data_IF_273669706402
#
_entry.id   IF_273669706402
#
_cell.length_a   1.000
_cell.length_b   1.000
_cell.length_c   1.000
_cell.angle_alpha   90.00
_cell.angle_beta   90.00
_cell.angle_gamma   90.00
#
_symmetry.space_group_name_H-M   'P 1'
#
loop_
_entity.id
_entity.type
_entity.pdbx_description
1 polymer ?
#
# COMPACT_ATOMS: atom_id res chain seq x y z
N UNK A 1 21.34 28.71 8.63
CA UNK A 1 21.10 27.61 9.54
C UNK A 1 20.93 26.16 8.79
N UNK A 2 21.33 24.98 8.42
CA UNK A 2 20.86 24.06 8.14
C UNK A 2 20.10 23.14 9.05
N UNK A 3 18.95 22.85 9.26
CA UNK A 3 18.00 22.62 10.05
C UNK A 3 17.65 20.97 9.52
N UNK A 4 18.93 20.09 10.81
CA UNK A 4 18.83 19.08 10.37
C UNK A 4 17.36 18.26 11.10
N UNK A 5 16.44 17.58 9.97
CA UNK A 5 15.75 16.84 10.81
C UNK A 5 16.39 15.66 12.07
N UNK A 6 16.20 15.67 13.07
CA UNK A 6 16.48 14.64 13.94
C UNK A 6 15.66 13.37 13.64
N UNK A 7 14.57 13.05 13.81
CA UNK A 7 13.95 11.97 13.14
C UNK A 7 14.46 11.72 11.90
N UNK A 8 14.93 12.31 10.81
CA UNK A 8 15.90 11.55 9.81
C UNK A 8 16.77 11.29 9.85
N UNK A 9 17.80 11.99 10.93
CA UNK A 9 18.94 11.24 11.52
C UNK A 9 19.07 9.86 12.24
N UNK A 10 17.57 10.37 12.88
CA UNK A 10 17.74 8.96 13.86
C UNK A 10 17.08 7.55 13.42
N UNK A 11 16.21 7.71 11.96
CA UNK A 11 16.61 6.65 11.07
C UNK A 11 17.38 6.65 10.34
N UNK A 12 18.19 6.76 9.82
CA UNK A 12 19.71 6.88 9.12
C UNK A 12 20.47 6.07 10.61
N UNK A 13 20.67 6.29 11.67
CA UNK A 13 21.40 5.72 12.73
C UNK A 13 21.11 4.42 12.90
N UNK A 14 19.38 4.36 12.83
CA UNK A 14 18.66 2.95 12.89
C UNK A 14 18.93 2.36 11.43
N UNK A 15 18.80 3.00 10.36
CA UNK A 15 19.19 1.61 9.58
C UNK A 15 20.23 1.41 9.32
N UNK A 16 21.97 2.17 9.61
CA UNK A 16 23.42 1.28 9.74
C UNK A 16 23.42 0.55 10.87
N UNK A 17 22.19 0.52 12.16
CA UNK A 17 22.81 -0.70 12.97
C UNK A 17 22.00 -1.36 12.38
N UNK A 18 20.59 -1.72 11.69
CA UNK A 18 19.61 -2.59 11.41
C UNK A 18 20.51 -3.36 10.48
N UNK A 19 21.27 -3.07 9.46
CA UNK A 19 21.86 -3.23 8.11
C UNK A 19 23.18 -4.97 8.83
N UNK A 20 23.23 -4.85 10.14
CA UNK A 20 24.32 -5.51 11.02
C UNK A 20 23.17 -6.71 11.80
N UNK A 21 22.05 -6.32 11.91
CA UNK A 21 20.80 -7.07 12.56
C UNK A 21 20.10 -7.56 11.74
N UNK A 22 19.48 -9.17 12.54
CA UNK A 22 18.91 -9.92 11.59
C UNK A 22 18.12 -10.75 12.45
N UNK A 23 16.93 -10.29 12.71
CA UNK A 23 16.15 -11.70 13.79
C UNK A 23 15.52 -12.89 12.96
N UNK A 24 14.65 -13.80 13.15
CA UNK A 24 13.78 -14.58 13.13
C UNK A 24 12.69 -13.79 12.33
N UNK A 25 12.79 -13.17 10.94
CA UNK A 25 11.72 -12.09 10.47
C UNK A 25 10.54 -12.95 9.91
N UNK A 26 10.25 -14.24 9.92
CA UNK A 26 9.50 -15.16 9.15
C UNK A 26 8.58 -15.29 10.67
N UNK A 27 8.84 -14.89 12.15
CA UNK A 27 8.19 -15.17 13.20
C UNK A 27 8.14 -13.94 13.80
N UNK A 28 9.34 -12.91 13.73
CA UNK A 28 8.96 -11.91 14.17
C UNK A 28 8.37 -11.01 13.36
N UNK A 29 7.98 -11.23 12.23
CA UNK A 29 8.10 -9.93 11.19
C UNK A 29 9.44 -8.49 10.87
N UNK A 30 9.24 -8.22 9.83
CA UNK A 30 9.78 -7.45 9.48
C UNK A 30 9.76 -5.83 9.76
N UNK A 31 10.23 -5.08 10.21
CA UNK A 31 10.41 -3.43 10.18
C UNK A 31 11.25 -3.04 10.77
N UNK A 32 11.80 -1.90 10.30
CA UNK A 32 13.23 -1.17 10.83
C UNK A 32 13.33 -0.81 12.29
N UNK A 33 14.38 -0.90 12.72
CA UNK A 33 14.71 -0.78 13.86
C UNK A 33 14.37 0.48 14.75
N UNK A 34 13.29 0.38 15.83
CA UNK A 34 12.73 1.71 16.32
C UNK A 34 11.67 2.52 16.10
N UNK A 35 11.04 1.75 14.07
CA UNK A 35 10.18 2.80 13.34
C UNK A 35 9.09 1.55 13.43
N UNK A 36 7.82 1.66 13.20
CA UNK A 36 7.15 0.73 12.87
C UNK A 36 6.87 0.88 11.37
N UNK A 37 6.44 -0.31 10.89
CA UNK A 37 5.74 -0.53 9.31
C UNK A 37 4.41 -0.41 9.10
N UNK A 38 4.30 0.53 8.58
CA UNK A 38 2.46 0.42 8.09
C UNK A 38 2.58 0.77 6.19
N UNK A 39 1.62 0.51 5.75
CA UNK A 39 0.92 0.43 4.90
C UNK A 39 2.15 0.40 3.20
N UNK A 40 2.46 -0.46 3.16
CA UNK A 40 3.38 -1.30 2.33
C UNK A 40 2.86 -1.20 0.94
N UNK A 41 3.79 -1.25 -0.15
CA UNK A 41 3.72 -2.15 -1.30
C UNK A 41 5.61 -2.60 -2.01
N UNK A 42 5.34 -4.31 -2.12
CA UNK A 42 6.23 -5.00 -2.33
C UNK A 42 6.31 -4.88 -4.19
N UNK A 43 7.58 -4.74 -4.64
CA UNK A 43 7.50 -4.58 -5.77
C UNK A 43 8.69 -5.41 -6.45
N UNK A 44 8.94 -6.66 -7.41
CA UNK A 44 9.63 -7.62 -7.91
C UNK A 44 10.41 -6.65 -8.88
N UNK A 45 11.06 -6.91 -8.98
CA UNK A 45 12.49 -6.54 -10.39
C UNK A 45 13.83 -7.54 -9.91
N UNK A 46 14.10 -8.48 -11.38
CA UNK A 46 15.35 -9.30 -11.39
C UNK A 46 15.36 -9.92 -10.56
N UNK A 47 14.53 -10.66 -9.94
CA UNK A 47 14.63 -11.59 -8.34
C UNK A 47 14.89 -10.79 -6.96
N UNK A 48 14.67 -9.51 -6.95
CA UNK A 48 14.95 -8.67 -5.59
C UNK A 48 13.61 -8.17 -5.51
N UNK A 49 12.76 -8.54 -4.04
CA UNK A 49 11.92 -7.59 -3.67
C UNK A 49 12.05 -6.42 -3.47
N UNK A 50 11.59 -5.50 -3.89
CA UNK A 50 11.65 -3.95 -3.17
C UNK A 50 10.82 -3.49 -2.32
N UNK A 51 10.93 -3.24 -0.80
CA UNK A 51 9.71 -2.78 0.42
C UNK A 51 9.41 -1.68 0.54
N UNK A 52 8.80 -1.02 0.12
CA UNK A 52 8.49 0.52 0.09
C UNK A 52 7.47 0.87 1.00
N UNK A 53 7.41 1.31 2.32
CA UNK A 53 6.55 1.72 3.33
C UNK A 53 6.45 2.92 4.20
N UNK A 54 5.09 2.92 5.12
CA UNK A 54 5.62 4.00 6.03
C UNK A 54 6.13 3.80 6.93
N UNK A 55 6.95 4.54 7.42
CA UNK A 55 8.17 4.73 8.38
C UNK A 55 7.72 5.65 9.53
N UNK A 56 7.61 5.39 10.42
CA UNK A 56 6.40 6.31 11.71
C UNK A 56 7.52 6.16 12.99
N UNK A 57 6.95 7.54 13.78
CA UNK A 57 8.14 7.06 15.65
C UNK A 57 7.00 5.87 16.20
N UNK A 58 6.71 5.28 16.99
CA UNK A 58 5.82 4.41 17.65
C UNK A 58 5.71 5.10 19.14
N UNK A 59 4.34 5.13 19.14
CA UNK A 59 3.81 6.06 19.94
C UNK A 59 2.88 7.40 19.34
N UNK A 60 3.48 7.80 18.36
CA UNK A 60 2.87 8.89 17.83
C UNK A 60 2.14 8.98 16.41
N UNK A 61 1.22 9.73 16.78
CA UNK A 61 -0.12 9.72 15.64
C UNK A 61 -0.16 9.72 14.09
N UNK A 62 -0.59 8.95 13.70
CA UNK A 62 -0.54 9.14 11.95
C UNK A 62 -0.63 10.76 11.87
N UNK A 63 -1.40 11.30 11.96
CA UNK A 63 -2.42 12.84 11.81
C UNK A 63 -1.33 13.85 12.76
N UNK A 64 -0.63 13.44 13.12
CA UNK A 64 0.30 14.53 14.04
C UNK A 64 1.75 14.88 12.72
N UNK A 65 1.41 16.27 12.74
CA UNK A 65 2.53 16.91 11.46
C UNK A 65 3.99 16.33 12.01
N UNK A 66 4.74 15.94 11.22
CA UNK A 66 6.30 15.43 11.60
C UNK A 66 6.66 13.94 11.67
N UNK A 67 5.50 13.65 12.01
CA UNK A 67 5.41 12.13 11.68
C UNK A 67 4.97 11.19 10.25
N UNK A 68 5.48 10.54 9.83
CA UNK A 68 5.26 9.65 8.62
C UNK A 68 5.41 10.46 7.31
N UNK A 69 6.83 11.23 7.14
CA UNK A 69 7.21 12.22 6.29
C UNK A 69 8.22 11.81 5.46
N UNK A 70 8.24 10.74 4.86
CA UNK A 70 9.24 9.87 4.32
C UNK A 70 8.51 8.44 3.84
N UNK A 71 8.83 7.57 3.12
CA UNK A 71 9.40 6.24 2.84
C UNK A 71 10.31 5.40 3.08
N UNK A 72 10.25 4.91 3.92
CA UNK A 72 11.26 3.21 4.22
C UNK A 72 11.20 2.58 3.30
N UNK A 73 12.41 2.20 2.66
CA UNK A 73 13.22 1.39 1.78
C UNK A 73 13.95 0.17 2.30
N UNK A 74 13.65 -1.38 1.67
CA UNK A 74 14.32 -2.25 2.40
C UNK A 74 14.53 -3.20 0.96
N UNK A 75 14.99 -4.20 0.84
CA UNK A 75 15.50 -5.13 -0.55
C UNK A 75 15.41 -6.81 0.41
N UNK A 76 14.67 -7.79 -0.31
CA UNK A 76 15.07 -9.14 -0.34
C UNK A 76 15.08 -10.08 -1.32
N UNK A 77 15.28 -10.95 -0.82
CA UNK A 77 15.27 -12.32 -2.42
C UNK A 77 14.35 -13.48 -1.91
N UNK A 78 14.66 -13.58 -0.31
CA UNK A 78 13.85 -14.97 0.14
C UNK A 78 12.95 -14.60 1.34
N UNK A 79 12.49 -13.16 1.85
CA UNK A 79 11.89 -12.59 3.10
C UNK A 79 12.33 -13.24 3.91
N UNK A 80 13.49 -13.76 3.81
CA UNK A 80 14.04 -14.40 5.22
C UNK A 80 15.22 -13.54 6.04
N UNK A 81 15.93 -12.88 4.58
CA UNK A 81 17.28 -11.74 4.94
C UNK A 81 16.45 -10.47 4.37
N UNK A 82 16.94 -9.98 5.16
CA UNK A 82 16.47 -8.36 4.81
C UNK A 82 17.85 -7.47 4.62
N UNK A 83 17.95 -6.54 3.74
CA UNK A 83 18.66 -5.38 3.89
C UNK A 83 17.77 -4.20 3.62
N UNK A 84 17.93 -3.03 4.93
CA UNK A 84 17.53 -1.81 5.38
C UNK A 84 18.10 -0.76 4.22
N UNK A 85 18.03 -0.25 3.69
CA UNK A 85 18.48 1.28 2.93
C UNK A 85 17.83 2.53 3.57
N UNK A 86 18.37 3.63 3.07
CA UNK A 86 17.80 4.87 3.92
C UNK A 86 16.70 5.46 2.88
N UNK A 87 15.71 6.24 3.65
CA UNK A 87 14.67 6.69 2.98
C UNK A 87 14.63 7.45 1.90
N UNK A 88 13.44 6.78 0.91
CA UNK A 88 13.66 6.76 -0.21
C UNK A 88 12.90 8.10 -0.99
N UNK A 89 12.22 8.28 -0.22
CA UNK A 89 10.99 9.53 -0.83
C UNK A 89 10.32 10.12 0.49
N UNK A 90 10.49 11.50 -0.03
CA UNK A 90 10.23 12.89 1.38
C UNK A 90 9.13 13.77 1.20
N UNK A 91 8.37 13.82 2.12
CA UNK A 91 7.84 15.40 2.00
C UNK A 91 8.23 15.89 1.43
N UNK A 92 7.85 17.53 0.49
CA UNK A 92 7.52 18.57 -0.13
C UNK A 92 7.30 19.59 0.67
N UNK A 93 8.03 19.98 1.51
CA UNK A 93 8.06 21.36 2.44
C UNK A 93 7.23 22.47 1.41
N UNK A 94 7.22 22.53 0.80
CA UNK A 94 6.67 23.61 -0.18
C UNK A 94 5.54 23.13 -1.36
N UNK A 95 5.44 21.81 -1.28
CA UNK A 95 4.27 20.96 -2.08
C UNK A 95 2.95 21.03 -1.84
N UNK A 96 2.42 20.68 -2.17
CA UNK A 96 1.12 19.98 -2.03
C UNK A 96 0.85 18.78 -0.92
N UNK A 97 2.00 18.01 -0.49
CA UNK A 97 2.07 17.07 0.03
C UNK A 97 3.29 16.81 1.22
N UNK A 98 3.14 18.39 1.94
CA UNK A 98 4.06 19.09 3.11
C UNK A 98 3.66 18.39 4.05
N UNK A 99 2.60 17.67 4.75
CA UNK A 99 2.24 17.11 6.28
C UNK A 99 2.48 15.41 5.61
N UNK A 100 1.86 14.54 5.19
CA UNK A 100 2.61 13.86 5.21
C UNK A 100 2.70 12.92 4.04
N UNK A 101 3.26 11.77 3.78
CA UNK A 101 3.48 10.64 2.53
C UNK A 101 2.65 9.32 2.98
N UNK A 102 1.62 8.59 2.78
CA UNK A 102 0.67 7.26 3.09
C UNK A 102 0.88 6.25 1.82
N UNK A 103 1.14 5.26 2.03
CA UNK A 103 0.39 4.17 1.52
C UNK A 103 1.20 4.09 0.28
N UNK A 104 2.32 3.54 -0.34
CA UNK A 104 2.94 3.80 -1.57
C UNK A 104 2.44 2.67 -2.17
N UNK A 105 2.54 2.79 -3.77
CA UNK A 105 2.20 1.48 -4.54
C UNK A 105 3.11 1.63 -5.73
N UNK A 106 3.76 0.62 -6.55
CA UNK A 106 4.83 0.75 -6.95
C UNK A 106 4.46 -0.52 -8.48
N UNK A 107 4.50 0.38 -9.37
CA UNK A 107 4.79 -0.53 -11.01
C UNK A 107 5.83 -0.25 -11.58
N UNK A 108 6.27 -0.99 -12.27
CA UNK A 108 7.13 -1.02 -13.64
C UNK A 108 6.28 -0.69 -15.10
N UNK A 109 6.69 0.55 -15.68
CA UNK A 109 6.25 0.48 -17.29
C UNK A 109 6.97 1.43 -18.15
N UNK A 110 7.23 0.83 -19.31
CA UNK A 110 8.16 1.65 -20.10
C UNK A 110 9.03 1.99 -19.91
N UNK A 111 9.89 0.93 -19.47
CA UNK A 111 11.37 1.28 -18.81
C UNK A 111 11.86 2.07 -17.78
N UNK A 112 10.63 2.38 -16.86
CA UNK A 112 10.71 3.00 -15.46
C UNK A 112 9.53 2.24 -14.45
N UNK A 113 10.55 3.10 -13.26
CA UNK A 113 9.28 2.56 -12.29
C UNK A 113 8.53 3.96 -11.67
N UNK A 114 7.24 3.58 -11.42
CA UNK A 114 6.16 5.00 -10.86
C UNK A 114 5.61 3.80 -9.83
N UNK A 115 5.90 5.27 -8.94
CA UNK A 115 4.95 4.96 -7.32
C UNK A 115 3.83 6.02 -7.45
N UNK A 116 3.07 5.30 -7.06
CA UNK A 116 1.68 6.75 -6.80
C UNK A 116 1.37 6.49 -5.61
N UNK A 117 1.31 7.24 -4.79
CA UNK A 117 1.57 7.61 -3.11
C UNK A 117 0.02 8.43 -2.84
N UNK A 118 -0.13 8.37 -1.47
CA UNK A 118 -1.17 9.48 -0.61
C UNK A 118 -0.15 10.48 -0.22
N UNK A 119 -0.40 11.89 -0.51
CA UNK A 119 0.08 13.14 0.09
C UNK A 119 -0.96 13.61 0.94
N UNK A 120 -0.58 14.20 1.59
CA UNK A 120 -1.59 15.21 2.81
C UNK A 120 -1.12 16.38 2.99
N UNK A 121 -1.89 17.22 2.86
CA UNK A 121 -1.46 18.51 3.64
C UNK A 121 -2.10 18.88 5.19
N UNK A 122 -0.91 19.38 5.66
CA UNK A 122 -1.29 19.78 7.28
C UNK A 122 -2.51 19.73 7.49
N UNK A 123 -3.59 20.58 6.66
CA UNK A 123 -4.85 20.29 7.25
C UNK A 123 -5.70 18.90 6.68
N UNK A 124 -4.98 17.79 6.79
CA UNK A 124 -5.46 16.85 6.06
C UNK A 124 -6.34 16.61 4.86
N UNK A 125 -5.97 17.28 3.74
CA UNK A 125 -6.32 17.04 2.87
C UNK A 125 -5.37 16.06 2.27
N UNK A 126 -5.96 14.87 1.88
CA UNK A 126 -5.79 13.83 0.83
C UNK A 126 -5.82 13.45 -0.46
N UNK A 127 -4.52 13.54 -1.00
CA UNK A 127 -4.87 13.57 -2.85
C UNK A 127 -3.58 12.29 -2.81
N UNK A 128 -3.79 12.01 -4.64
CA UNK A 128 -2.79 11.36 -4.85
C UNK A 128 -1.80 11.71 -6.15
N UNK A 129 -0.64 11.39 -5.59
CA UNK A 129 0.42 12.16 -6.58
C UNK A 129 1.23 10.69 -7.00
N UNK A 130 2.39 11.12 -7.60
CA UNK A 130 2.90 10.34 -8.74
C UNK A 130 4.52 10.52 -8.91
N UNK A 131 5.57 9.48 -8.12
CA UNK A 131 6.91 9.91 -8.35
C UNK A 131 7.67 8.61 -9.48
N UNK A 132 8.49 8.65 -10.25
CA UNK A 132 9.60 8.68 -10.70
C UNK A 132 10.63 7.68 -10.45
N UNK A 133 11.01 6.67 -10.99
CA UNK A 133 13.02 6.48 -10.84
C UNK A 133 13.23 5.50 -11.62
N UNK A 134 14.47 5.80 -11.34
CA UNK A 134 15.58 4.39 -13.12
C UNK A 134 15.73 3.57 -12.03
N UNK A 135 16.08 3.35 -10.77
CA UNK A 135 16.82 2.95 -10.30
C UNK A 135 16.06 1.58 -8.72
N UNK A 136 14.82 2.20 -8.53
CA UNK A 136 14.33 1.95 -7.46
C UNK A 136 14.50 2.31 -5.96
N UNK A 137 15.54 3.01 -5.65
CA UNK A 137 16.27 3.65 -4.82
C UNK A 137 15.91 5.44 -4.23
N UNK A 138 15.81 6.09 -5.98
CA UNK A 138 15.70 7.31 -5.69
C UNK A 138 14.48 7.59 -6.53
N UNK A 139 13.63 8.39 -5.90
CA UNK A 139 12.40 8.73 -6.32
C UNK A 139 12.26 10.39 -5.87
N UNK A 140 11.93 10.76 -7.48
CA UNK A 140 11.35 12.24 -8.24
C UNK A 140 10.08 12.05 -8.43
N UNK A 141 9.59 13.23 -7.95
CA UNK A 141 8.20 13.64 -7.99
C UNK A 141 8.12 13.71 -9.99
N UNK A 142 7.07 12.97 -10.57
CA UNK A 142 6.78 13.39 -11.68
C UNK A 142 5.95 14.52 -11.93
N UNK A 143 5.29 15.23 -11.19
CA UNK A 143 4.27 16.31 -11.34
C UNK A 143 4.35 17.33 -9.42
N UNK A 144 4.54 18.76 -10.42
CA UNK A 144 4.13 19.63 -9.10
C UNK A 144 2.73 19.29 -8.43
N UNK A 145 2.00 19.02 -9.48
CA UNK A 145 0.61 18.66 -8.72
C UNK A 145 -0.35 17.28 -8.70
N UNK A 146 -0.57 16.91 -7.98
CA UNK A 146 -1.49 15.25 -7.17
C UNK A 146 -2.24 15.36 -9.05
N UNK A 147 -2.35 13.61 -8.99
CA UNK A 147 -3.17 12.82 -10.61
C UNK A 147 -4.36 12.85 -9.71
N UNK A 148 -5.03 12.54 -8.60
CA UNK A 148 -5.86 12.39 -8.01
C UNK A 148 -6.33 13.52 -7.12
N UNK A 149 -7.42 14.33 -7.29
CA UNK A 149 -7.89 15.38 -6.86
C UNK A 149 -9.47 15.10 -6.66
N UNK A 150 -10.04 14.44 -5.06
CA UNK A 150 -11.37 14.42 -5.10
C UNK A 150 -11.76 15.08 -5.18
N UNK A 151 -11.36 17.07 -4.55
CA UNK A 151 -12.14 17.78 -4.72
C UNK A 151 -12.96 18.43 -6.06
N UNK A 152 -12.23 17.86 -6.91
CA UNK A 152 -12.99 17.89 -8.42
C UNK A 152 -13.63 17.24 -9.13
N UNK A 153 -14.19 16.40 -7.89
CA UNK A 153 -15.72 15.23 -8.41
C UNK A 153 -16.74 15.66 -7.80
N UNK A 154 -17.85 15.79 -8.14
CA UNK A 154 -19.55 16.07 -7.60
C UNK A 154 -19.05 14.91 -7.23
N UNK A 155 -19.09 14.22 -6.75
CA UNK A 155 -19.60 12.66 -6.28
C UNK A 155 -19.14 12.18 -4.78
N UNK A 156 -18.03 13.08 -4.42
CA UNK A 156 -16.57 12.73 -3.31
C UNK A 156 -17.37 14.02 -2.79
N UNK A 157 -17.01 13.30 -0.85
CA UNK A 157 -16.75 14.15 0.08
C UNK A 157 -15.43 14.21 0.61
N UNK A 158 -14.90 15.44 0.43
CA UNK A 158 -13.69 15.55 0.29
C UNK A 158 -13.44 16.99 1.90
N UNK A 159 -13.42 16.13 2.94
CA UNK A 159 -12.85 16.54 4.22
C UNK A 159 -11.53 17.28 4.48
N UNK A 160 -11.37 18.75 4.99
CA UNK A 160 -10.47 19.44 4.82
C UNK A 160 -10.07 19.30 6.31
N UNK A 161 -10.61 18.71 7.68
CA UNK A 161 -10.38 17.96 8.62
C UNK A 161 -11.52 16.93 9.12
N UNK A 162 -10.35 16.27 9.55
CA UNK A 162 -11.18 15.05 10.50
C UNK A 162 -11.84 14.08 9.74
N UNK A 163 -11.47 13.92 8.25
CA UNK A 163 -11.42 12.44 7.45
C UNK A 163 -10.95 12.24 6.32
N UNK A 164 -11.04 11.03 5.41
CA UNK A 164 -10.03 10.58 4.94
C UNK A 164 -10.87 10.48 3.47
N UNK A 165 -10.53 11.12 1.90
CA UNK A 165 -11.45 11.09 0.93
C UNK A 165 -10.99 10.00 -0.34
N UNK A 166 -8.75 10.26 -0.33
CA UNK A 166 -8.18 9.89 -1.81
C UNK A 166 -7.21 9.09 -1.06
N UNK A 167 -7.31 8.19 -0.82
CA UNK A 167 -5.61 7.55 -0.45
C UNK A 167 -5.81 5.78 -0.65
N UNK A 168 -4.53 5.47 -0.84
CA UNK A 168 -4.68 4.10 -0.79
C UNK A 168 -4.49 3.54 -2.05
N UNK A 169 -3.89 4.12 -2.85
CA UNK A 169 -3.64 3.68 -4.43
C UNK A 169 -3.60 2.34 -5.06
N UNK A 170 -3.92 1.88 -6.21
CA UNK A 170 -3.71 0.24 -6.34
C UNK A 170 -3.80 0.30 -7.81
N UNK A 171 -3.01 0.29 -8.78
CA UNK A 171 -3.01 0.41 -10.26
C UNK A 171 -2.67 -1.16 -10.87
N UNK A 172 -3.65 -1.59 -11.77
CA UNK A 172 -3.34 -2.20 -12.75
C UNK A 172 -3.74 -2.23 -13.84
N UNK A 173 -2.92 -2.90 -15.33
CA UNK A 173 -3.05 -2.76 -16.09
C UNK A 173 -4.23 -3.65 -16.59
N UNK A 174 -5.40 -3.30 -17.44
CA UNK A 174 -6.61 -3.91 -18.06
C UNK A 174 -6.94 -3.12 -19.69
N UNK A 175 -7.29 -4.35 -20.75
CA UNK A 175 -7.60 -3.62 -21.79
C UNK A 175 -6.48 -2.62 -22.48
N UNK A 176 -5.21 -2.92 -22.37
CA UNK A 176 -4.92 -1.35 -22.44
C UNK A 176 -4.45 -0.11 -22.01
N UNK A 177 -5.37 -0.24 -20.96
CA UNK A 177 -5.38 0.94 -19.91
C UNK A 177 -5.24 0.90 -18.60
N UNK A 178 -4.44 1.45 -18.04
CA UNK A 178 -4.51 1.63 -16.20
C UNK A 178 -5.38 1.85 -15.51
N UNK A 179 -5.63 1.04 -14.73
CA UNK A 179 -6.77 2.01 -13.73
C UNK A 179 -6.27 1.86 -12.19
N UNK A 180 -6.65 2.53 -11.91
CA UNK A 180 -5.95 2.87 -10.34
C UNK A 180 -7.56 2.62 -9.28
N UNK A 181 -7.03 2.27 -8.48
CA UNK A 181 -8.38 2.05 -7.28
C UNK A 181 -8.17 2.85 -6.32
N UNK A 182 -8.73 3.59 -5.75
CA UNK A 182 -8.31 4.09 -4.54
C UNK A 182 -9.70 4.33 -3.18
N UNK A 183 -9.21 4.81 -1.67
CA UNK A 183 -10.33 4.63 -0.80
C UNK A 183 -11.07 6.34 -1.36
N UNK A 184 -12.37 6.21 -1.50
CA UNK A 184 -12.74 7.53 -1.12
C UNK A 184 -13.98 7.51 0.24
N UNK A 185 -14.54 8.86 0.46
CA UNK A 185 -15.97 9.23 0.89
C UNK A 185 -16.98 9.36 -0.10
N UNK A 186 -18.07 9.16 -0.26
CA UNK A 186 -19.34 9.74 -1.39
C UNK A 186 -19.88 10.88 -0.14
N UNK A 187 -20.53 11.74 -0.70
CA UNK A 187 -21.31 12.72 -0.49
C UNK A 187 -22.50 12.36 0.98
N UNK A 188 -22.66 11.23 0.72
CA UNK A 188 -24.05 11.08 1.43
C UNK A 188 -23.52 10.12 2.79
N UNK A 189 -22.02 10.34 2.83
CA UNK A 189 -21.01 9.91 3.95
C UNK A 189 -20.20 8.46 4.22
N UNK A 190 -20.67 7.70 3.31
CA UNK A 190 -20.66 6.36 3.16
C UNK A 190 -19.09 6.07 2.28
N UNK A 191 -18.38 5.28 2.81
CA UNK A 191 -17.18 5.04 2.29
C UNK A 191 -17.28 4.56 0.75
N UNK A 192 -15.98 4.21 -0.12
CA UNK A 192 -16.18 3.41 -1.57
C UNK A 192 -14.70 3.33 -1.79
N UNK A 193 -14.57 2.20 -2.61
CA UNK A 193 -13.34 1.88 -3.18
C UNK A 193 -13.91 2.91 -4.73
N UNK A 194 -12.87 3.48 -5.14
CA UNK A 194 -13.63 4.61 -6.05
C UNK A 194 -12.27 3.99 -7.29
N UNK A 195 -12.58 4.41 -9.13
CA UNK A 195 -11.45 4.01 -9.57
C UNK A 195 -11.39 5.30 -10.40
N UNK A 196 -10.15 5.61 -11.07
CA UNK A 196 -9.89 6.46 -12.38
C UNK A 196 -9.02 5.87 -13.46
N UNK A 197 -9.18 5.94 -14.62
CA UNK A 197 -8.61 5.15 -15.66
C UNK A 197 -7.55 6.50 -16.34
N UNK A 198 -5.91 5.71 -17.11
CA UNK A 198 -5.41 6.26 -18.25
C UNK A 198 -4.71 6.06 -18.59
N UNK A 199 -4.27 6.29 -19.63
CA UNK A 199 -3.70 5.63 -20.98
C UNK A 199 -1.73 5.79 -20.52
N UNK A 200 -1.56 6.26 -19.93
CA UNK A 200 -0.08 7.06 -19.59
C UNK A 200 0.57 7.34 -18.16
N UNK A 201 -0.42 6.54 -17.32
CA UNK A 201 0.30 7.05 -15.72
C UNK A 201 0.27 8.44 -15.50
N UNK A 202 -0.22 9.38 -16.19
CA UNK A 202 -0.03 11.02 -15.52
C UNK A 202 -1.44 11.42 -15.43
N UNK A 203 -1.92 11.35 -16.86
CA UNK A 203 -3.38 12.16 -16.94
C UNK A 203 -4.72 10.94 -16.54
N UNK A 204 -5.08 11.10 -15.64
CA UNK A 204 -6.19 10.47 -14.84
C UNK A 204 -7.94 10.74 -14.97
N UNK A 205 -8.77 9.95 -15.85
CA UNK A 205 -9.88 10.01 -15.58
C UNK A 205 -10.64 9.94 -14.49
N UNK A 206 -11.66 10.09 -13.64
CA UNK A 206 -12.37 9.79 -13.13
C UNK A 206 -13.48 9.05 -13.25
N UNK A 207 -13.97 7.75 -12.97
CA UNK A 207 -14.84 6.74 -13.39
C UNK A 207 -15.30 6.67 -12.46
N UNK A 208 -15.43 7.09 -10.81
CA UNK A 208 -16.62 7.14 -10.00
C UNK A 208 -15.91 5.91 -9.04
N UNK A 209 -17.35 5.91 -8.40
CA UNK A 209 -17.65 4.78 -7.18
C UNK A 209 -17.51 3.12 -8.40
N UNK A 210 -16.42 2.34 -7.48
CA UNK A 210 -16.28 0.99 -8.16
C UNK A 210 -17.08 -0.16 -6.84
N UNK A 211 -16.83 0.10 -6.04
CA UNK A 211 -17.61 -0.57 -5.23
C UNK A 211 -17.87 0.47 -3.66
N UNK A 212 -19.55 0.67 -3.43
CA UNK A 212 -20.46 1.20 -2.32
C UNK A 212 -19.96 0.63 -0.68
N UNK A 213 -19.66 1.23 -0.14
CA UNK A 213 -20.45 0.84 1.46
C UNK A 213 -21.71 1.24 1.34
N UNK A 214 -22.62 0.25 2.62
CA UNK A 214 -23.94 0.76 3.11
C UNK A 214 -23.70 1.45 4.67
N UNK A 215 -22.89 2.11 5.09
CA UNK A 215 -22.32 2.71 6.11
C UNK A 215 -20.94 3.61 6.10
N UNK A 216 -20.69 4.19 6.99
CA UNK A 216 -19.78 5.22 7.62
C UNK A 216 -18.19 3.94 7.44
N UNK A 217 -17.84 3.65 6.33
CA UNK A 217 -16.66 2.35 6.49
C UNK A 217 -15.12 3.62 5.76
N UNK A 218 -14.44 3.55 6.59
CA UNK A 218 -12.78 3.57 6.43
C UNK A 218 -12.75 2.37 5.36
N UNK A 219 -12.62 2.25 4.53
CA UNK A 219 -11.98 1.25 3.49
C UNK A 219 -10.34 1.79 3.44
N UNK A 220 -9.85 0.60 3.34
CA UNK A 220 -8.85 0.68 3.73
C UNK A 220 -8.06 -0.19 2.49
N UNK A 221 -6.63 0.20 1.85
CA UNK A 221 -5.69 -0.29 1.03
C UNK A 221 -6.17 -1.59 0.02
N UNK A 222 -7.14 -0.82 -0.66
CA UNK A 222 -7.91 -2.02 -1.55
C UNK A 222 -6.95 -2.66 -2.79
N UNK A 223 -7.09 -3.76 -3.03
CA UNK A 223 -6.15 -5.37 -3.94
C UNK A 223 -6.93 -5.33 -4.75
N UNK A 224 -6.47 -5.06 -6.09
CA UNK A 224 -7.38 -5.54 -7.06
C UNK A 224 -6.68 -6.63 -7.68
N UNK A 225 -6.96 -7.92 -7.86
CA UNK A 225 -6.45 -8.99 -8.15
C UNK A 225 -7.31 -10.03 -9.25
N UNK A 226 -6.34 -10.62 -10.46
CA UNK A 226 -7.08 -10.95 -11.39
C UNK A 226 -6.78 -12.96 -10.84
N UNK A 227 -8.15 -13.56 -11.13
CA UNK A 227 -8.10 -15.03 -11.05
C UNK A 227 -7.88 -16.35 -12.27
N UNK A 228 -7.39 -17.43 -11.71
CA UNK A 228 -7.18 -17.84 -12.84
C UNK A 228 -8.38 -18.24 -13.73
N UNK A 229 -9.60 -18.34 -12.74
CA UNK A 229 -10.50 -18.44 -13.92
C UNK A 229 -11.40 -17.08 -14.99
N UNK A 230 -10.54 -16.14 -15.09
CA UNK A 230 -10.52 -14.92 -15.49
C UNK A 230 -11.38 -13.87 -14.76
N UNK A 231 -12.38 -14.63 -14.07
CA UNK A 231 -13.05 -13.59 -12.98
C UNK A 231 -11.97 -12.67 -11.91
N UNK A 232 -12.17 -11.89 -11.34
CA UNK A 232 -11.31 -11.01 -10.16
C UNK A 232 -11.99 -10.48 -9.09
N UNK A 233 -10.93 -10.62 -8.13
CA UNK A 233 -11.17 -10.05 -6.65
C UNK A 233 -10.55 -9.19 -6.39
N UNK A 234 -11.60 -8.32 -5.40
CA UNK A 234 -11.25 -6.99 -4.63
C UNK A 234 -11.22 -7.16 -3.25
N UNK A 235 -9.89 -6.99 -2.63
CA UNK A 235 -9.77 -7.01 -1.46
C UNK A 235 -9.73 -5.76 -0.79
N UNK A 236 -10.15 -5.82 0.32
CA UNK A 236 -9.92 -4.31 1.39
C UNK A 236 -10.00 -4.68 2.69
N UNK A 237 -9.23 -3.68 3.36
CA UNK A 237 -9.43 -3.68 5.08
C UNK A 237 -10.94 -2.79 5.50
N UNK A 238 -11.41 -2.51 6.19
CA UNK A 238 -12.27 -1.52 7.21
C UNK A 238 -12.85 -2.39 8.13
N UNK A 239 -12.74 -1.37 9.22
CA UNK A 239 -13.27 -1.25 11.01
C UNK A 239 -13.18 -2.54 11.58
N UNK A 240 -13.47 -3.84 10.91
CA UNK A 240 -13.74 -5.74 11.71
C UNK A 240 -12.68 -6.32 11.29
N UNK A 241 -12.72 -6.53 9.53
CA UNK A 241 -11.50 -7.45 9.27
C UNK A 241 -11.36 -7.02 7.78
N UNK A 242 -10.06 -7.65 7.50
CA UNK A 242 -9.75 -7.67 5.80
C UNK A 242 -10.85 -8.95 5.29
N UNK A 243 -11.16 -8.22 4.27
CA UNK A 243 -12.61 -8.78 3.24
C UNK A 243 -12.47 -8.96 2.03
N UNK A 244 -13.23 -9.73 1.15
CA UNK A 244 -12.84 -9.45 -0.55
C UNK A 244 -14.59 -9.47 -0.98
N UNK A 245 -14.56 -9.16 -2.42
CA UNK A 245 -15.68 -9.79 -3.16
C UNK A 245 -14.85 -10.07 -4.49
N UNK A 246 -16.15 -10.69 -5.32
CA UNK A 246 -15.49 -11.11 -6.58
C UNK A 246 -16.63 -10.49 -7.28
N UNK A 247 -15.89 -10.20 -9.13
CA UNK A 247 -17.13 -10.01 -10.05
C UNK A 247 -16.28 -10.28 -11.28
N UNK A 248 -16.80 -10.22 -12.72
CA UNK A 248 -16.25 -10.67 -13.86
C UNK A 248 -15.75 -9.87 -14.58
N UNK A 249 -15.98 -8.58 -13.66
CA UNK A 249 -14.83 -7.19 -14.67
C UNK A 249 -14.16 -6.48 -13.38
N UNK A 250 -13.08 -6.18 -14.07
CA UNK A 250 -12.55 -4.85 -12.81
C UNK A 250 -12.89 -3.54 -12.63
N UNK A 251 -14.54 -3.57 -13.62
CA UNK A 251 -15.06 -1.91 -13.51
C UNK A 251 -15.63 -1.53 -12.48
N UNK A 252 -16.56 -2.14 -12.11
CA UNK A 252 -17.60 -2.08 -11.00
C UNK A 252 -18.07 -3.40 -10.37
N UNK A 253 -17.59 -3.40 -8.85
CA UNK A 253 -18.15 -4.48 -8.38
C UNK A 253 -19.50 -4.98 -7.76
N UNK A 254 -19.72 -6.07 -7.92
CA UNK A 254 -21.36 -5.94 -7.64
C UNK A 254 -21.80 -5.34 -6.20
N UNK A 255 -23.47 -5.18 -5.74
CA UNK A 255 -23.40 -4.67 -4.15
C UNK A 255 -23.80 -6.30 -3.64
N UNK A 256 -22.79 -6.29 -3.54
CA UNK A 256 -22.84 -7.80 -2.67
C UNK A 256 -21.91 -8.00 -1.36
N UNK A 257 -22.52 -8.86 0.04
CA UNK A 257 -21.99 -8.97 0.86
C UNK A 257 -20.56 -9.02 1.00
N UNK A 258 -19.63 -8.65 1.12
CA UNK A 258 -17.95 -8.64 1.64
C UNK A 258 -18.05 -10.39 2.38
N UNK A 259 -16.81 -11.29 2.09
CA UNK A 259 -16.49 -12.41 2.29
C UNK A 259 -15.13 -11.44 3.30
N UNK A 260 -15.83 -11.86 4.93
CA UNK A 260 -14.38 -11.84 5.67
C UNK A 260 -12.95 -12.86 6.25
N UNK A 261 -11.98 -12.81 5.47
CA UNK A 261 -10.97 -13.46 5.55
C UNK A 261 -10.27 -13.58 6.84
N UNK A 262 -9.67 -12.62 7.48
CA UNK A 262 -9.44 -11.92 8.40
C UNK A 262 -9.39 -11.02 9.33
N UNK A 263 -9.31 -10.65 11.12
CA UNK A 263 -9.95 -9.54 11.63
C UNK A 263 -8.23 -9.07 12.29
N UNK A 264 -7.34 -9.35 12.39
CA UNK A 264 -6.17 -8.89 13.14
C UNK A 264 -4.62 -8.30 13.11
N UNK A 265 -5.46 -8.34 11.22
CA UNK A 265 -4.30 -7.87 10.01
C UNK A 265 -4.96 -6.75 9.14
N UNK A 266 -3.90 -5.77 8.86
CA UNK A 266 -4.31 -5.08 7.98
C UNK A 266 -3.14 -4.56 7.32
N UNK A 267 -3.58 -4.19 5.76
CA UNK A 267 -2.16 -3.73 4.65
C UNK A 267 -2.16 -5.01 3.86
N UNK A 268 -2.84 -5.55 3.29
CA UNK A 268 -1.81 -6.84 2.45
C UNK A 268 -2.36 -6.79 1.47
N UNK A 269 -1.16 -7.31 0.72
CA UNK A 269 -0.52 -7.18 -0.94
C UNK A 269 -0.38 -8.84 -1.45
N UNK A 270 -0.70 -9.05 -2.57
CA UNK A 270 -0.74 -10.57 -2.70
C UNK A 270 0.92 -10.65 -3.86
N UNK A 271 1.65 -11.03 -3.08
CA UNK A 271 2.90 -11.53 -3.35
C UNK A 271 2.88 -12.48 -4.52
N UNK A 272 2.62 -13.84 -4.70
CA UNK A 272 2.48 -14.58 -5.88
C UNK A 272 1.83 -15.50 -5.50
N UNK A 273 1.47 -16.16 -6.78
CA UNK A 273 -0.12 -16.94 -7.12
C UNK A 273 0.10 -18.68 -7.50
N UNK A 274 -0.08 -19.68 -6.44
CA UNK A 274 0.59 -21.13 -7.37
C UNK A 274 -0.61 -21.73 -7.00
N UNK A 275 -1.51 -21.69 -7.97
CA UNK A 275 -2.90 -22.11 -8.32
C UNK A 275 -3.52 -21.70 -7.48
N UNK A 276 -4.44 -22.41 -6.83
CA UNK A 276 -4.76 -22.10 -5.18
C UNK A 276 -4.88 -21.59 -3.54
N UNK A 277 -3.42 -21.67 -4.00
CA UNK A 277 -2.18 -21.20 -3.00
C UNK A 277 -1.75 -19.55 -3.10
N UNK A 278 -2.11 -19.18 -2.54
CA UNK A 278 -0.98 -17.22 -2.96
C UNK A 278 -0.74 -17.38 -1.65
N UNK A 279 0.38 -16.68 -1.67
CA UNK A 279 1.27 -16.06 -0.81
C UNK A 279 1.36 -14.57 -1.16
N UNK A 280 0.78 -13.93 0.38
CA UNK A 280 1.00 -12.84 0.47
C UNK A 280 1.40 -11.79 1.90
N UNK A 281 1.74 -10.93 1.69
CA UNK A 281 2.39 -10.38 2.75
C UNK A 281 1.07 -8.89 3.82
N UNK A 282 1.11 -9.08 4.85
CA UNK A 282 0.31 -8.06 5.63
C UNK A 282 0.86 -7.70 6.91
N UNK A 283 0.62 -6.98 7.76
CA UNK A 283 0.95 -6.81 9.20
C UNK A 283 -0.09 -6.77 10.18
N UNK A 284 0.37 -7.22 10.87
CA UNK A 284 -0.63 -7.14 12.21
C UNK A 284 -0.42 -5.96 12.97
N UNK A 285 -1.80 -5.64 13.65
CA UNK A 285 -2.24 -4.49 14.20
C UNK A 285 -1.38 -4.18 15.94
N UNK A 286 -0.70 -5.95 16.10
CA UNK A 286 -0.06 -5.53 17.64
C UNK A 286 1.05 -5.05 17.33
N UNK A 287 2.21 -5.15 16.61
CA UNK A 287 3.62 -4.02 16.45
C UNK A 287 3.71 -3.86 15.16
N UNK A 288 2.54 -3.50 14.23
CA UNK A 288 2.73 -3.14 12.55
C UNK A 288 4.51 -3.12 12.17
N UNK A 289 4.39 -4.79 11.67
CA UNK A 289 5.42 -5.39 11.12
C UNK A 289 4.76 -6.36 10.06
N UNK A 290 5.73 -6.36 9.05
CA UNK A 290 5.53 -7.34 8.01
C UNK A 290 5.49 -8.59 8.31
N UNK A 291 4.68 -8.98 7.86
CA UNK A 291 4.53 -10.71 7.99
C UNK A 291 4.19 -11.44 6.56
N UNK A 292 4.69 -12.93 6.43
CA UNK A 292 4.15 -12.92 5.40
C UNK A 292 3.28 -14.84 5.80
N UNK A 293 2.40 -15.00 4.36
CA UNK A 293 1.30 -15.95 4.87
C UNK A 293 0.70 -16.43 3.91
N UNK A 294 0.00 -17.41 3.81
CA UNK A 294 -0.56 -18.13 2.54
C UNK A 294 -1.90 -17.89 2.85
N UNK A 295 -3.06 -17.61 1.39
CA UNK A 295 -4.21 -18.22 1.62
C UNK A 295 -4.66 -19.35 0.57
N UNK A 296 -5.06 -20.54 1.25
CA UNK A 296 -5.44 -21.50 0.59
C UNK A 296 -6.52 -21.92 -0.02
N UNK A 297 -7.24 -21.18 -1.27
CA UNK A 297 -8.57 -20.80 -1.82
C UNK A 297 -9.18 -22.46 -2.09
N UNK A 298 -8.86 -23.35 -1.94
CA UNK A 298 -9.35 -24.42 -1.59
C UNK A 298 -9.92 -24.92 -0.30
N UNK A 299 -9.51 -23.88 0.60
CA UNK A 299 -9.94 -24.46 1.82
C UNK A 299 -11.82 -24.19 1.85
N UNK A 300 -12.51 -24.59 2.93
CA UNK A 300 -14.00 -24.05 2.54
C UNK A 300 -14.32 -23.15 3.43
N UNK A 301 -12.95 -22.64 4.09
CA UNK A 301 -13.32 -20.67 5.00
C UNK A 301 -11.34 -20.95 4.89
N UNK A 302 -11.42 -19.99 3.27
CA UNK A 302 -9.99 -19.54 2.97
C UNK A 302 -9.67 -18.48 4.23
N UNK A 303 -8.36 -18.58 4.98
CA UNK A 303 -7.92 -17.47 5.51
C UNK A 303 -6.39 -17.51 5.46
N UNK A 304 -6.08 -16.43 6.10
CA UNK A 304 -4.20 -16.28 5.93
C UNK A 304 -3.49 -17.31 7.17
N UNK A 305 -3.12 -18.23 6.74
CA UNK A 305 -2.04 -18.73 7.95
C UNK A 305 -0.91 -18.23 7.94
N UNK A 306 0.30 -17.98 8.67
CA UNK A 306 1.63 -17.30 8.83
C UNK A 306 2.47 -18.07 8.42
N UNK A 307 3.75 -17.94 7.35
CA UNK A 307 4.94 -18.96 7.51
C UNK A 307 5.58 -18.28 8.04
N UNK A 308 6.10 -19.42 8.87
CA UNK A 308 6.96 -18.89 9.99
C UNK A 308 8.12 -19.67 9.58
N UNK A 309 8.29 -20.99 8.87
CA UNK A 309 9.68 -21.14 8.45
C UNK A 309 9.99 -21.18 6.39
N UNK A 310 11.21 -21.38 6.30
CA UNK A 310 11.90 -21.04 5.09
C UNK A 310 11.03 -22.23 4.00
N UNK A 311 10.90 -23.61 4.80
CA UNK A 311 10.21 -24.60 3.59
C UNK A 311 8.94 -23.85 3.06
N UNK A 312 8.40 -23.01 3.72
CA UNK A 312 6.59 -23.01 3.47
C UNK A 312 6.67 -21.41 2.66
N UNK A 313 8.45 -20.94 2.23
CA UNK A 313 8.43 -19.86 1.11
C UNK A 313 9.19 -21.14 -0.35
N UNK A 314 9.58 -22.00 0.07
CA UNK A 314 10.17 -22.71 -1.00
C UNK A 314 8.60 -23.31 -1.99
N UNK A 315 7.67 -23.90 -1.65
CA UNK A 315 6.79 -23.88 -2.33
C UNK A 315 6.62 -22.43 -3.69
N UNK A 316 6.69 -21.26 -3.30
CA UNK A 316 6.18 -20.34 -3.99
C UNK A 316 7.71 -20.17 -5.20
N UNK A 317 8.94 -21.07 -4.85
CA UNK A 317 10.04 -20.74 -5.45
C UNK A 317 10.80 -19.50 -4.82
N UNK A 318 10.68 -19.15 -3.29
CA UNK A 318 11.55 -18.65 -2.55
C UNK A 318 12.06 -19.00 -2.04
N UNK A 319 13.55 -19.38 -2.33
CA UNK A 319 14.59 -19.74 -1.56
C UNK A 319 15.97 -19.01 -1.55
N UNK A 320 16.35 -18.93 -0.63
CA UNK A 320 18.07 -18.34 -0.53
C UNK A 320 18.79 -19.01 -0.74
#
# INVERSE_FOLDING_TARGET
>A
MNFENMDGKCYRDAVARQRSHQEDWLKAGYAPLGFYLKDFCLHEVDGVWHLYHIAGTPGVSCCLPGNEVWFGHATTRDFVTWETHEPCFFIDVRGWDHGHVFAPFVLSHGGRHWMFYTGVATDNTQRIGVAVSDDLFRWERASDRPVIRPEEYDWVFCPTSGGAACRDAHVIEHEGRFQLYYTAVKKDGNGCVARASSADLLHWRDEGVAYGFNAWNQCESSNVQRMADGRWRLFFGGHHAWSYVDADNPYRWPDVARTKIRDDITGMEVIRRKGDRWLVAYFGLRYYRLLVGVIDWSAESPTITQITTGDGLAEFGLQG
#
